data_IF_109930534327
#
_entry.id   IF_109930534327
#
_cell.length_a   1.000
_cell.length_b   1.000
_cell.length_c   1.000
_cell.angle_alpha   90.00
_cell.angle_beta   90.00
_cell.angle_gamma   90.00
#
_symmetry.space_group_name_H-M   'P 1'
#
loop_
_entity.id
_entity.type
_entity.pdbx_description
1 polymer ?
#
# COMPACT_ATOMS: atom_id res chain seq x y z
N UNK A 1 -4.21 -2.23 8.61
CA UNK A 1 -5.50 -2.40 7.82
C UNK A 1 -5.21 -2.12 6.39
N UNK A 2 -4.72 -0.66 6.43
CA UNK A 2 -4.03 -0.04 5.24
C UNK A 2 -3.11 -1.12 4.83
N UNK A 3 -1.81 -1.84 5.45
CA UNK A 3 -0.99 -2.21 4.71
C UNK A 3 -1.89 -3.75 3.88
N UNK A 4 -2.78 -4.06 4.76
CA UNK A 4 -3.39 -5.29 3.26
C UNK A 4 -4.25 -4.73 2.45
N UNK A 5 -4.94 -3.55 2.46
CA UNK A 5 -5.47 -3.54 1.09
C UNK A 5 -4.48 -2.83 0.37
N UNK A 6 -3.35 -2.06 0.85
CA UNK A 6 -2.14 -1.62 -0.08
C UNK A 6 -1.39 -2.79 -0.88
N UNK A 7 -1.22 -4.32 -0.14
CA UNK A 7 -0.55 -4.82 -0.83
C UNK A 7 -1.89 -5.90 -2.11
N UNK A 8 -3.13 -5.94 -1.12
CA UNK A 8 -3.95 -6.55 -2.32
C UNK A 8 -3.94 -5.57 -3.24
N UNK A 9 -4.17 -4.43 -3.61
CA UNK A 9 -3.69 -3.27 -4.48
C UNK A 9 -2.85 -3.52 -5.47
N UNK A 10 -1.44 -3.37 -4.90
CA UNK A 10 -0.47 -4.04 -5.39
C UNK A 10 -0.18 -5.14 -5.77
N UNK A 11 -0.87 -6.02 -5.30
CA UNK A 11 -0.63 -7.26 -5.97
C UNK A 11 -1.74 -7.85 -7.37
N UNK A 12 -2.70 -7.00 -7.60
CA UNK A 12 -3.88 -6.50 -8.02
C UNK A 12 -3.39 -5.73 -9.75
N UNK A 13 -2.06 -4.59 -9.52
CA UNK A 13 -1.86 -3.72 -10.19
C UNK A 13 -0.71 -5.01 -11.10
N UNK A 14 -0.14 -5.82 -9.83
CA UNK A 14 1.02 -6.99 -11.20
C UNK A 14 0.57 -7.92 -11.02
N UNK A 15 -1.04 -8.17 -11.65
CA UNK A 15 -1.50 -8.97 -12.16
C UNK A 15 -1.49 -10.76 -11.11
N UNK A 16 -0.89 -10.72 -10.33
CA UNK A 16 -0.68 -11.63 -9.31
C UNK A 16 -2.02 -12.18 -8.53
N UNK A 17 -2.01 -13.76 -8.68
CA UNK A 17 -3.37 -14.36 -7.64
C UNK A 17 -3.73 -13.59 -6.28
N UNK A 18 -4.35 -12.81 -5.89
CA UNK A 18 -5.03 -12.70 -4.56
C UNK A 18 -5.43 -13.13 -3.69
N UNK A 19 -4.71 -14.06 -3.17
CA UNK A 19 -5.37 -15.41 -1.67
C UNK A 19 -5.00 -14.73 -0.33
N UNK A 20 -5.53 -15.33 0.63
CA UNK A 20 -5.18 -15.20 1.96
C UNK A 20 -3.52 -15.79 2.07
N UNK A 21 -3.27 -16.83 1.76
CA UNK A 21 -2.07 -17.41 1.92
C UNK A 21 -0.91 -16.74 1.48
N UNK A 22 -0.84 -16.22 -0.16
CA UNK A 22 0.07 -15.53 -0.73
C UNK A 22 -0.19 -14.02 -0.03
N UNK A 23 -0.74 -13.69 0.48
CA UNK A 23 -1.38 -12.27 1.38
C UNK A 23 -0.63 -11.74 2.74
N UNK A 24 -1.00 -13.50 3.44
CA UNK A 24 -0.05 -13.54 4.63
C UNK A 24 1.55 -13.89 4.65
N UNK A 25 1.98 -14.12 3.49
CA UNK A 25 3.55 -14.59 2.94
C UNK A 25 3.99 -13.23 3.00
N UNK A 26 3.16 -12.58 2.14
CA UNK A 26 4.12 -10.81 1.60
C UNK A 26 3.92 -9.89 2.80
N UNK A 27 3.06 -10.16 3.47
CA UNK A 27 2.94 -9.47 4.87
C UNK A 27 3.87 -10.28 5.75
N UNK A 28 4.25 -11.29 5.55
CA UNK A 28 4.90 -11.92 6.64
C UNK A 28 4.22 -11.99 7.95
N UNK A 29 2.69 -12.04 8.03
CA UNK A 29 1.98 -12.76 9.51
C UNK A 29 1.37 -14.37 8.88
N UNK A 30 0.50 -14.80 10.06
CA UNK A 30 0.13 -15.55 10.22
C UNK A 30 -1.21 -15.59 9.06
N UNK A 31 -1.29 -16.69 8.69
CA UNK A 31 -2.92 -16.77 7.98
C UNK A 31 -4.18 -16.30 8.98
N UNK A 32 -3.88 -16.89 9.92
CA UNK A 32 -5.37 -16.57 10.96
C UNK A 32 -5.67 -14.92 10.97
N UNK A 33 -4.27 -14.16 10.84
CA UNK A 33 -4.62 -12.81 11.81
C UNK A 33 -4.36 -12.31 10.01
N UNK A 34 -4.16 -13.08 8.68
CA UNK A 34 -4.58 -11.95 7.29
C UNK A 34 -6.16 -12.49 7.11
N UNK A 35 -6.45 -13.67 7.42
CA UNK A 35 -8.02 -13.94 7.03
C UNK A 35 -8.41 -12.88 8.51
N UNK A 36 -8.59 -12.81 9.39
CA UNK A 36 -9.17 -11.76 10.40
C UNK A 36 -9.54 -10.04 9.84
N UNK A 37 -7.86 -10.17 9.34
CA UNK A 37 -7.84 -8.91 8.27
C UNK A 37 -8.55 -8.03 7.25
N UNK A 38 -9.06 -9.43 6.39
CA UNK A 38 -9.89 -9.81 5.35
C UNK A 38 -11.34 -9.60 5.50
N UNK A 39 -11.98 -10.38 6.92
CA UNK A 39 -13.16 -9.84 7.43
C UNK A 39 -13.56 -8.83 7.46
N UNK A 40 -12.39 -7.79 8.61
CA UNK A 40 -12.39 -6.45 8.45
C UNK A 40 -12.88 -5.68 7.08
N UNK A 41 -11.66 -5.92 6.40
CA UNK A 41 -11.77 -4.90 4.82
C UNK A 41 -13.49 -5.39 4.02
N UNK A 42 -13.78 -6.76 4.35
CA UNK A 42 -15.00 -7.31 3.60
C UNK A 42 -16.33 -6.13 4.46
N UNK A 43 -15.98 -5.97 5.45
CA UNK A 43 -17.55 -5.38 6.47
C UNK A 43 -16.62 -4.25 6.39
N UNK A 44 -16.03 -3.79 6.02
CA UNK A 44 -16.10 -1.84 6.01
C UNK A 44 -16.33 -1.99 3.86
N UNK A 45 -16.59 -2.91 3.38
CA UNK A 45 -16.70 -2.72 1.92
C UNK A 45 -15.92 -2.67 0.99
N UNK A 46 -14.21 -2.60 1.43
CA UNK A 46 -12.92 -2.47 0.85
C UNK A 46 -13.01 -3.83 -0.32
N UNK A 47 -13.24 -5.14 0.34
CA UNK A 47 -12.90 -6.65 -0.38
C UNK A 47 -14.46 -7.02 -0.43
N UNK A 48 -14.34 -7.55 -1.25
CA UNK A 48 -15.71 -9.18 -1.48
C UNK A 48 -14.55 -10.69 -1.65
N UNK A 49 -15.33 -12.01 -1.22
CA UNK A 49 -14.44 -12.94 -1.74
C UNK A 49 -15.26 -13.41 -3.25
N UNK A 50 -14.51 -13.84 -3.73
CA UNK A 50 -15.13 -14.95 -5.03
C UNK A 50 -15.51 -16.30 -4.95
N UNK A 51 -15.79 -16.98 -5.73
CA UNK A 51 -15.91 -18.40 -5.39
C UNK A 51 -14.33 -18.84 -5.78
N UNK A 52 -14.07 -19.93 -5.10
CA UNK A 52 -12.80 -20.45 -4.27
C UNK A 52 -11.64 -19.35 -3.85
N UNK A 53 -12.33 -18.60 -2.74
CA UNK A 53 -11.65 -17.90 -2.32
C UNK A 53 -10.56 -16.45 -2.80
N UNK A 54 -10.81 -16.97 -4.26
CA UNK A 54 -10.02 -15.30 -4.26
C UNK A 54 -10.44 -13.71 -3.98
N UNK A 55 -9.82 -12.88 -3.39
CA UNK A 55 -10.37 -11.91 -2.88
C UNK A 55 -10.50 -11.47 -4.25
N UNK A 56 -11.68 -10.08 -4.19
CA UNK A 56 -11.74 -8.89 -5.04
C UNK A 56 -11.88 -7.54 -4.60
N UNK A 57 -11.29 -6.66 -5.33
CA UNK A 57 -11.59 -5.16 -4.75
C UNK A 57 -12.66 -4.53 -5.16
N UNK A 58 -13.12 -3.49 -4.14
CA UNK A 58 -14.61 -2.94 -4.68
C UNK A 58 -13.93 -1.49 -5.23
N UNK A 59 -15.04 -0.84 -5.59
CA UNK A 59 -14.89 0.48 -5.87
C UNK A 59 -14.28 1.41 -5.16
N UNK A 60 -14.43 1.17 -4.02
CA UNK A 60 -13.92 2.11 -2.55
C UNK A 60 -13.30 1.51 -2.17
N UNK A 61 -12.12 -0.03 -2.19
CA UNK A 61 -11.01 -0.33 -2.08
C UNK A 61 -10.21 -0.04 -3.21
N UNK A 62 -10.59 0.19 -4.32
CA UNK A 62 -9.60 0.62 -5.13
C UNK A 62 -9.35 2.32 -4.96
N UNK A 63 -10.37 3.57 -4.20
CA UNK A 63 -10.23 4.42 -4.06
C UNK A 63 -9.42 4.29 -2.85
N UNK A 64 -9.41 3.84 -1.89
CA UNK A 64 -8.50 3.58 -0.68
C UNK A 64 -7.25 3.18 -1.33
N UNK A 65 -7.26 2.51 -1.82
CA UNK A 65 -5.78 2.00 -2.36
C UNK A 65 -4.91 2.50 -3.19
N UNK A 66 -5.51 2.74 -4.21
CA UNK A 66 -4.75 4.20 -5.15
C UNK A 66 -4.45 5.19 -4.28
N UNK A 67 -4.53 5.86 -3.51
CA UNK A 67 -3.99 6.59 -2.53
C UNK A 67 -3.08 6.24 -1.35
N UNK A 68 -3.47 4.78 -1.00
CA UNK A 68 -2.29 3.84 -0.64
C UNK A 68 -1.08 3.93 -1.14
N UNK A 69 -1.06 3.71 -2.27
CA UNK A 69 -0.16 3.22 -3.21
C UNK A 69 0.59 4.62 -3.62
N UNK A 70 -0.34 5.28 -3.75
CA UNK A 70 0.22 6.94 -4.44
C UNK A 70 1.13 7.46 -2.96
N UNK A 71 0.99 7.32 -1.69
CA UNK A 71 1.73 8.13 -0.63
C UNK A 71 2.34 7.03 -0.63
N UNK A 72 3.07 6.04 -0.78
CA UNK A 72 3.99 4.89 -0.94
C UNK A 72 4.91 5.32 -1.60
N UNK A 73 5.07 5.57 -2.79
CA UNK A 73 5.40 5.97 -3.55
C UNK A 73 5.96 7.93 -3.65
N UNK A 74 5.38 8.48 -3.20
CA UNK A 74 5.92 9.77 -2.71
C UNK A 74 6.66 9.76 -1.87
N UNK A 75 6.28 8.95 -0.93
CA UNK A 75 7.50 9.24 0.35
C UNK A 75 8.60 8.02 -0.17
N UNK A 76 8.78 7.12 -1.07
CA UNK A 76 9.94 6.50 -1.60
C UNK A 76 10.88 7.26 -2.09
N UNK A 77 10.20 7.74 -3.55
CA UNK A 77 10.78 9.01 -4.15
C UNK A 77 11.55 10.20 -3.33
N UNK A 78 10.49 10.57 -2.30
CA UNK A 78 10.99 12.11 -1.75
C UNK A 78 12.43 11.74 -0.45
N UNK A 79 12.32 10.05 0.03
CA UNK A 79 13.50 9.83 0.48
C UNK A 79 14.57 9.63 0.05
N UNK A 80 14.39 8.86 -1.46
CA UNK A 80 15.64 8.18 -2.20
C UNK A 80 16.15 10.09 -2.61
N UNK A 81 15.15 10.79 -3.41
CA UNK A 81 16.05 12.27 -3.24
C UNK A 81 16.65 12.55 -2.47
N UNK A 82 15.96 12.99 -0.99
CA UNK A 82 16.71 13.37 0.15
C UNK A 82 17.92 12.96 0.68
N UNK A 83 18.41 11.23 0.75
CA UNK A 83 19.31 10.90 0.97
C UNK A 83 20.35 10.29 -0.29
N UNK A 84 19.86 10.70 -1.36
CA UNK A 84 20.64 10.17 -2.35
C UNK A 84 20.92 8.77 -2.63
N UNK A 85 19.94 7.85 -2.62
CA UNK A 85 19.80 6.54 -2.49
C UNK A 85 18.50 5.99 -3.69
N UNK A 86 18.94 4.66 -3.71
CA UNK A 86 17.98 4.26 -4.98
C UNK A 86 16.58 3.22 -4.53
N UNK A 87 16.72 3.13 -2.88
CA UNK A 87 15.71 2.31 -1.88
C UNK A 87 15.55 2.78 -1.00
N UNK A 88 14.30 3.51 -0.63
CA UNK A 88 14.04 3.79 1.08
C UNK A 88 12.95 2.69 1.87
N UNK A 89 12.58 1.97 1.07
CA UNK A 89 10.97 1.35 1.04
C UNK A 89 11.27 0.76 2.96
N UNK A 90 11.99 0.39 3.67
CA UNK A 90 12.11 0.03 5.06
C UNK A 90 11.73 1.49 5.95
N UNK A 91 11.89 2.42 5.53
CA UNK A 91 12.12 3.61 6.28
C UNK A 91 10.40 3.79 6.02
N UNK A 92 9.66 4.13 4.75
CA UNK A 92 8.49 4.85 3.92
C UNK A 92 7.67 3.70 4.65
N UNK A 93 7.46 1.95 5.35
CA UNK A 93 6.79 1.39 5.44
C UNK A 93 6.29 1.37 7.05
N UNK A 94 7.36 1.98 7.88
CA UNK A 94 7.40 2.20 9.23
C UNK A 94 7.00 3.47 9.42
N UNK A 95 6.96 4.53 8.64
CA UNK A 95 6.22 6.30 8.89
C UNK A 95 4.74 6.50 8.13
N UNK A 96 4.57 5.82 6.95
CA UNK A 96 3.57 5.91 6.06
C UNK A 96 2.47 6.41 6.32
N UNK A 97 1.92 5.13 7.53
CA UNK A 97 0.59 5.62 8.13
C UNK A 97 0.17 6.61 9.20
N UNK A 98 1.45 7.23 9.23
CA UNK A 98 1.58 8.37 10.37
C UNK A 98 1.65 9.76 10.01
N UNK A 99 1.04 9.69 8.29
CA UNK A 99 1.12 11.16 7.80
C UNK A 99 0.52 11.23 6.37
N UNK A 100 0.05 12.39 6.84
CA UNK A 100 -1.77 12.84 6.11
C UNK A 100 -1.56 13.41 5.04
N UNK A 101 -2.32 13.27 4.26
CA UNK A 101 -2.53 13.75 2.83
C UNK A 101 -1.99 15.10 1.94
N UNK A 102 -1.77 15.97 3.30
CA UNK A 102 -1.47 17.54 3.17
C UNK A 102 0.05 17.56 2.70
N UNK A 103 0.19 16.82 3.97
CA UNK A 103 1.46 16.57 3.88
C UNK A 103 2.41 15.97 2.79
N UNK A 104 1.71 14.50 2.46
CA UNK A 104 2.40 13.63 1.15
C UNK A 104 2.09 14.96 -0.48
N UNK A 105 1.18 15.28 -0.23
CA UNK A 105 0.43 16.42 -1.23
C UNK A 105 2.04 17.10 -1.71
N UNK A 106 2.52 18.24 -0.43
CA UNK A 106 3.22 18.98 -0.50
C UNK A 106 4.71 17.97 -0.34
N UNK A 107 5.12 17.11 0.03
CA UNK A 107 6.22 16.50 -0.42
C UNK A 107 6.15 16.09 -1.83
N UNK A 108 5.23 15.67 -2.10
CA UNK A 108 5.12 15.23 -3.98
C UNK A 108 5.90 16.37 -4.52
N UNK A 109 4.94 17.93 -4.43
CA UNK A 109 5.56 19.06 -5.14
C UNK A 109 7.32 19.51 -5.08
N UNK A 110 7.63 18.67 -3.72
CA UNK A 110 9.38 19.49 -3.49
C UNK A 110 10.02 18.23 -4.30
N UNK A 111 9.55 17.16 -4.18
CA UNK A 111 10.16 16.00 -4.89
C UNK A 111 11.53 16.73 -6.10
N UNK A 112 10.68 17.27 -7.22
CA UNK A 112 11.10 17.61 -8.20
C UNK A 112 12.27 18.92 -7.91
N UNK A 113 12.08 19.62 -6.98
CA UNK A 113 13.29 20.48 -6.70
C UNK A 113 14.19 19.61 -6.38
N UNK A 114 13.92 19.03 -5.10
CA UNK A 114 15.18 18.11 -4.21
C UNK A 114 16.11 16.98 -5.64
N UNK A 115 15.37 16.32 -6.72
CA UNK A 115 16.33 15.98 -7.75
C UNK A 115 17.16 17.32 -8.31
N UNK A 116 16.67 18.31 -8.31
CA UNK A 116 17.33 19.30 -8.88
C UNK A 116 18.59 19.79 -8.11
N UNK A 117 19.11 19.67 -6.82
CA UNK A 117 19.55 19.90 -6.23
C UNK A 117 21.02 18.92 -6.30
N UNK A 118 21.92 19.69 -6.88
CA UNK A 118 23.52 19.23 -6.88
C UNK A 118 24.34 18.23 -5.45
#
# INVERSE_FOLDING_TARGET
MEDYLEMICRMEEEGLPIRVSLLAQSLHVRPSSASKMLDNLRTGGYIDFRKYGSIMVTDKGHEAGRYLLHRHRVLHDFFCALNHTDCELEQVEKIEHFINRKTVENMERIITFLREMP
#
